data_IF_219418477701
#
_entry.id   IF_219418477701
#
_cell.length_a   1.000
_cell.length_b   1.000
_cell.length_c   1.000
_cell.angle_alpha   90.00
_cell.angle_beta   90.00
_cell.angle_gamma   90.00
#
_symmetry.space_group_name_H-M   'P 1'
#
loop_
_entity.id
_entity.type
_entity.pdbx_description
1 polymer ?
#
# COMPACT_ATOMS: atom_id res chain seq x y z
N UNK A 1 7.80 -2.75 10.04
CA UNK A 1 8.19 -0.92 9.97
C UNK A 1 7.09 0.29 9.60
N UNK A 2 6.99 1.21 10.10
CA UNK A 2 5.78 2.30 9.44
C UNK A 2 6.48 3.69 10.08
N UNK A 3 5.89 4.13 9.07
CA UNK A 3 6.38 5.96 9.32
C UNK A 3 5.03 6.87 9.02
N UNK A 4 5.31 8.05 9.62
CA UNK A 4 4.60 9.13 9.15
C UNK A 4 5.38 10.44 8.49
N UNK A 5 5.04 10.42 7.45
CA UNK A 5 5.52 12.00 6.94
C UNK A 5 5.02 12.66 7.14
N UNK A 6 4.99 13.89 8.23
CA UNK A 6 4.34 15.27 7.87
C UNK A 6 4.93 16.18 7.08
N UNK A 7 3.83 17.43 6.74
CA UNK A 7 3.86 18.33 6.13
C UNK A 7 4.34 19.58 6.81
N UNK A 8 5.19 20.55 6.58
CA UNK A 8 5.42 21.31 7.06
C UNK A 8 4.80 22.35 7.80
N UNK A 9 3.39 22.32 6.96
CA UNK A 9 2.48 23.26 7.91
C UNK A 9 2.08 23.11 8.83
N UNK A 10 2.26 20.96 9.58
CA UNK A 10 1.88 20.92 11.21
C UNK A 10 2.86 21.11 11.55
N UNK A 11 2.98 21.63 12.88
CA UNK A 11 4.05 21.85 13.86
C UNK A 11 3.81 20.81 14.88
N UNK A 12 4.96 20.28 15.12
CA UNK A 12 4.82 19.01 16.29
C UNK A 12 4.51 19.81 17.56
N UNK A 13 3.89 18.51 18.38
CA UNK A 13 3.85 19.02 19.90
C UNK A 13 4.28 17.68 20.46
N UNK A 14 5.00 17.93 21.59
CA UNK A 14 5.78 16.77 22.37
C UNK A 14 4.45 16.09 22.86
N UNK A 15 4.57 15.14 22.63
CA UNK A 15 3.60 13.58 23.20
C UNK A 15 2.36 13.38 22.16
N UNK A 16 2.41 13.73 21.13
CA UNK A 16 1.51 13.76 20.45
C UNK A 16 1.83 12.62 19.41
N UNK A 17 2.90 12.44 19.07
CA UNK A 17 3.16 10.87 18.85
C UNK A 17 4.24 10.41 19.16
N UNK A 18 4.15 9.00 19.14
CA UNK A 18 5.30 7.96 19.72
C UNK A 18 5.34 6.79 19.87
N UNK A 19 6.07 5.98 19.83
CA UNK A 19 6.10 4.60 19.75
C UNK A 19 7.76 4.30 20.81
N UNK A 20 7.35 2.97 21.60
CA UNK A 20 8.30 2.75 22.50
C UNK A 20 9.88 2.49 21.33
N UNK A 21 9.65 1.76 20.82
CA UNK A 21 11.13 1.40 19.75
C UNK A 21 11.31 2.19 18.59
N UNK A 22 10.14 3.20 18.12
CA UNK A 22 10.78 4.08 17.38
C UNK A 22 11.93 4.18 16.76
N UNK A 23 12.04 3.59 15.30
CA UNK A 23 13.47 4.13 15.04
C UNK A 23 14.91 4.05 15.41
N UNK A 24 13.92 2.46 15.86
CA UNK A 24 15.64 1.35 15.95
C UNK A 24 16.09 1.15 15.23
N UNK A 25 17.81 1.02 15.36
CA UNK A 25 18.47 0.83 14.03
C UNK A 25 18.70 -0.32 13.27
N UNK A 26 18.05 -1.43 13.86
CA UNK A 26 17.62 -2.96 12.59
C UNK A 26 16.35 -2.56 12.05
N UNK A 27 15.68 -1.97 12.83
CA UNK A 27 14.05 -1.76 12.09
C UNK A 27 14.44 -0.98 10.57
N UNK A 28 15.29 0.40 11.15
CA UNK A 28 15.56 1.18 10.03
C UNK A 28 16.51 0.87 8.87
N UNK A 29 17.33 -0.27 9.27
CA UNK A 29 18.25 -1.17 8.12
C UNK A 29 17.40 -2.18 7.57
N UNK A 30 16.72 -2.70 8.00
CA UNK A 30 15.50 -3.32 7.01
C UNK A 30 14.60 -2.41 6.17
N UNK A 31 13.95 -1.40 6.65
CA UNK A 31 13.55 -0.53 5.90
C UNK A 31 13.97 0.27 4.67
N UNK A 32 15.74 0.10 4.99
CA UNK A 32 16.35 0.86 3.84
C UNK A 32 16.55 -0.17 2.95
N UNK A 33 16.73 -1.33 3.36
CA UNK A 33 17.00 -2.26 2.44
C UNK A 33 15.36 -2.79 1.21
N UNK A 34 14.55 -2.93 2.25
CA UNK A 34 13.40 -2.59 1.13
C UNK A 34 13.02 -1.51 0.14
N UNK A 35 13.26 -0.18 0.71
CA UNK A 35 13.05 0.88 -0.08
C UNK A 35 13.99 0.65 -0.98
N UNK A 36 15.29 0.63 -1.23
CA UNK A 36 16.35 0.22 -2.06
C UNK A 36 15.86 -0.76 -2.92
N UNK A 37 15.76 -1.88 -2.88
CA UNK A 37 14.49 -3.39 -3.57
C UNK A 37 13.57 -2.74 -4.61
N UNK A 38 13.10 -1.94 -3.67
CA UNK A 38 11.26 -1.21 -4.18
C UNK A 38 12.00 -0.38 -5.88
N UNK A 39 13.31 0.34 -5.51
CA UNK A 39 13.43 1.60 -6.38
C UNK A 39 14.14 0.19 -7.90
N UNK A 40 15.40 -0.51 -7.30
CA UNK A 40 16.32 -0.68 -8.07
C UNK A 40 15.28 -1.94 -8.96
N UNK A 41 14.43 -2.38 -8.48
CA UNK A 41 13.50 -3.23 -9.33
C UNK A 41 12.23 -2.98 -9.72
N UNK A 42 12.05 -1.30 -9.49
CA UNK A 42 11.16 -0.94 -10.01
C UNK A 42 9.31 -1.39 -9.74
N UNK A 43 9.37 -2.16 -7.99
CA UNK A 43 8.20 -2.37 -7.88
C UNK A 43 7.11 -1.54 -7.60
N UNK A 44 7.46 -0.42 -7.31
CA UNK A 44 5.55 0.71 -7.66
C UNK A 44 5.26 0.75 -9.29
N UNK A 45 6.10 0.93 -9.96
CA UNK A 45 5.49 1.03 -11.52
C UNK A 45 5.17 -1.10 -11.93
N UNK A 46 5.60 -1.40 -11.59
CA UNK A 46 4.83 -2.69 -11.53
C UNK A 46 3.57 -3.00 -11.25
N UNK A 47 3.77 -2.37 -9.37
CA UNK A 47 2.34 -2.52 -9.26
C UNK A 47 1.15 -2.35 -9.72
N UNK A 48 1.53 -0.47 -10.28
CA UNK A 48 0.58 0.16 -11.06
C UNK A 48 0.12 -0.95 -12.22
N UNK A 49 0.96 -1.31 -13.28
CA UNK A 49 1.09 -1.63 -14.50
C UNK A 49 -0.13 -3.47 -14.00
N UNK A 50 0.75 -3.99 -12.97
CA UNK A 50 0.19 -5.19 -13.19
C UNK A 50 -1.60 -4.87 -12.47
N UNK A 51 -1.39 -4.22 -11.69
CA UNK A 51 -2.72 -3.98 -11.23
C UNK A 51 -3.75 -3.46 -11.70
N UNK A 52 -3.60 -2.40 -12.74
CA UNK A 52 -4.20 -2.07 -13.73
C UNK A 52 -4.75 -3.27 -14.90
N UNK A 53 -3.73 -4.08 -15.35
CA UNK A 53 -4.12 -5.23 -15.62
C UNK A 53 -5.06 -6.06 -15.33
N UNK A 54 -4.80 -6.87 -13.89
CA UNK A 54 -6.27 -7.19 -13.06
C UNK A 54 -7.50 -6.94 -12.76
N UNK A 55 -7.19 -5.02 -12.35
CA UNK A 55 -8.71 -5.23 -12.43
C UNK A 55 -9.56 -4.67 -13.62
N UNK A 56 -8.87 -4.45 -14.97
CA UNK A 56 -9.47 -4.90 -15.78
C UNK A 56 -10.06 -6.06 -16.16
N UNK A 57 -9.48 -7.16 -16.08
CA UNK A 57 -9.20 -7.74 -16.47
C UNK A 57 -10.87 -9.03 -15.58
N UNK A 58 -11.00 -8.37 -14.23
CA UNK A 58 -11.88 -8.68 -12.75
C UNK A 58 -13.02 -8.46 -13.80
N UNK A 59 -12.96 -6.59 -14.29
CA UNK A 59 -14.15 -6.32 -14.74
C UNK A 59 -14.46 -6.69 -16.35
N UNK A 60 -13.52 -7.33 -17.12
CA UNK A 60 -14.12 -7.82 -18.22
C UNK A 60 -14.72 -9.54 -18.14
N UNK A 61 -14.40 -9.87 -16.90
CA UNK A 61 -14.70 -11.38 -16.96
C UNK A 61 -16.60 -11.25 -16.47
N UNK A 62 -16.67 -10.45 -16.24
CA UNK A 62 -18.25 -9.82 -15.72
C UNK A 62 -18.45 -11.31 -14.86
N UNK A 63 -18.03 -11.36 -13.79
CA UNK A 63 -18.25 -12.68 -12.89
C UNK A 63 -19.25 -12.48 -11.78
N UNK A 64 -20.16 -13.21 -11.66
CA UNK A 64 -21.44 -13.40 -11.30
C UNK A 64 -20.93 -13.15 -9.24
N UNK A 65 -22.45 -12.38 -8.84
CA UNK A 65 -21.93 -11.97 -8.10
C UNK A 65 -21.21 -11.07 -7.27
N UNK A 66 -20.14 -10.08 -8.24
CA UNK A 66 -19.28 -9.52 -8.24
C UNK A 66 -20.02 -8.26 -8.48
N UNK A 67 -20.07 -7.22 -7.61
CA UNK A 67 -20.73 -5.78 -7.53
C UNK A 67 -19.81 -4.80 -8.21
N UNK A 68 -18.58 -4.55 -7.43
CA UNK A 68 -17.97 -4.23 -7.58
C UNK A 68 -16.39 -4.55 -7.80
N UNK A 69 -15.63 -3.55 -8.81
CA UNK A 69 -13.85 -4.17 -7.93
C UNK A 69 -13.16 -2.68 -8.36
N UNK A 70 -12.37 -2.29 -6.90
CA UNK A 70 -11.79 -1.59 -7.22
C UNK A 70 -10.23 -1.77 -6.50
N UNK A 71 -9.58 -0.51 -6.56
CA UNK A 71 -7.83 -0.45 -6.07
C UNK A 71 -7.36 0.38 -6.77
N UNK A 72 -6.40 0.34 -6.35
CA UNK A 72 -5.06 1.19 -6.42
C UNK A 72 -3.73 0.16 -6.72
N UNK A 73 -2.69 0.14 -7.75
CA UNK A 73 -2.38 -1.17 -7.54
C UNK A 73 -2.33 -2.14 -7.40
N UNK A 74 -1.43 -2.82 -6.68
CA UNK A 74 -1.64 -4.36 -6.55
C UNK A 74 -2.44 -4.34 -5.36
N UNK A 75 -3.60 -3.12 -4.64
CA UNK A 75 -4.11 -3.12 -3.47
C UNK A 75 -5.39 -3.10 -4.31
N UNK A 76 -6.44 -4.35 -4.18
CA UNK A 76 -7.76 -4.41 -4.77
C UNK A 76 -9.01 -5.05 -3.95
N UNK A 77 -9.95 -4.36 -3.87
CA UNK A 77 -11.33 -4.96 -3.40
C UNK A 77 -12.06 -5.44 -4.73
N UNK A 78 -12.57 -6.54 -4.35
CA UNK A 78 -13.63 -7.07 -4.75
C UNK A 78 -14.73 -7.14 -3.89
N UNK A 79 -15.93 -6.60 -4.08
CA UNK A 79 -17.46 -6.67 -3.52
C UNK A 79 -18.01 -7.55 -4.16
N UNK A 80 -18.79 -8.52 -2.69
CA UNK A 80 -19.46 -9.62 -3.63
C UNK A 80 -21.08 -9.02 -2.70
N UNK A 81 -22.02 -10.07 -3.76
CA UNK A 81 -23.49 -9.40 -3.05
C UNK A 81 -24.22 -10.89 -2.46
N UNK A 82 -23.09 -12.03 -1.81
CA UNK A 82 -23.11 -13.38 -1.49
C UNK A 82 -22.80 -13.09 0.27
N UNK A 83 -23.35 -13.39 1.14
CA UNK A 83 -22.73 -13.94 2.39
C UNK A 83 -21.72 -15.21 2.48
N UNK A 84 -21.05 -14.89 3.13
CA UNK A 84 -20.17 -15.69 3.25
C UNK A 84 -20.05 -16.98 4.47
#
# INVERSE_FOLDING_TARGET
MAAVLISPKFKPVYGQLGTTFGGNHLACAAALAVLDVMESEHLVENAAEVGDYLINQLKAAQLPHVIDVRGRGLMIGVELDIPY
#
